data_IF_100594206264
#
_entry.id   IF_100594206264
#
_cell.length_a   1.000
_cell.length_b   1.000
_cell.length_c   1.000
_cell.angle_alpha   90.00
_cell.angle_beta   90.00
_cell.angle_gamma   90.00
#
_symmetry.space_group_name_H-M   'P 1'
#
loop_
_entity.id
_entity.type
_entity.pdbx_description
1 polymer ?
#
# COMPACT_ATOMS: atom_id res chain seq x y z
N UNK A 1 -19.62 -22.69 23.56
CA UNK A 1 -19.88 -21.29 23.01
C UNK A 1 -18.94 -20.50 22.35
N UNK A 2 -18.96 -20.53 20.71
CA UNK A 2 -17.98 -19.08 20.34
C UNK A 2 -18.27 -18.01 20.94
N UNK A 3 -17.10 -17.08 21.53
CA UNK A 3 -16.92 -15.76 21.85
C UNK A 3 -16.90 -15.02 20.94
N UNK A 4 -17.17 -15.51 19.60
CA UNK A 4 -17.46 -14.58 18.34
C UNK A 4 -18.43 -14.14 18.19
N UNK A 5 -18.65 -13.23 17.62
CA UNK A 5 -20.12 -12.55 17.26
C UNK A 5 -20.52 -13.06 15.75
N UNK A 6 -21.91 -13.90 15.33
CA UNK A 6 -21.96 -14.35 14.29
C UNK A 6 -21.81 -13.31 13.22
N UNK A 7 -22.00 -12.50 13.25
CA UNK A 7 -21.78 -11.28 12.27
C UNK A 7 -20.34 -11.39 11.66
N UNK A 8 -18.92 -11.89 12.73
CA UNK A 8 -17.91 -11.86 11.95
C UNK A 8 -17.39 -13.23 11.38
N UNK A 9 -18.80 -13.99 12.14
CA UNK A 9 -18.39 -15.80 11.68
C UNK A 9 -18.63 -15.51 10.23
N UNK A 10 -19.30 -14.84 9.57
CA UNK A 10 -20.22 -14.56 8.35
C UNK A 10 -19.46 -13.74 7.49
N UNK A 11 -18.39 -13.35 7.96
CA UNK A 11 -17.19 -12.30 6.91
C UNK A 11 -16.61 -13.35 5.90
N UNK A 12 -16.77 -12.85 4.65
CA UNK A 12 -16.38 -13.63 3.01
C UNK A 12 -15.07 -13.44 3.21
N UNK A 13 -13.65 -13.94 3.11
CA UNK A 13 -12.55 -13.70 2.51
C UNK A 13 -12.63 -12.89 1.58
N UNK A 14 -11.37 -12.19 1.19
CA UNK A 14 -11.65 -11.30 -0.40
C UNK A 14 -11.24 -12.07 -1.35
N UNK A 15 -12.10 -11.62 -2.23
CA UNK A 15 -12.50 -12.51 -3.28
C UNK A 15 -10.97 -12.38 -4.16
N UNK A 16 -10.84 -11.52 -4.04
CA UNK A 16 -9.02 -11.45 -5.03
C UNK A 16 -7.96 -11.91 -4.25
N UNK A 17 -7.69 -11.90 -2.49
CA UNK A 17 -7.03 -13.21 -2.15
C UNK A 17 -6.93 -14.15 -2.40
N UNK A 18 -8.48 -15.17 -2.13
CA UNK A 18 -8.45 -15.90 -2.75
C UNK A 18 -8.35 -16.83 -3.92
N UNK A 19 -8.78 -15.54 -4.94
CA UNK A 19 -8.13 -16.27 -6.54
C UNK A 19 -6.80 -15.89 -6.50
N UNK A 20 -5.83 -15.21 -5.70
CA UNK A 20 -4.61 -15.42 -5.73
C UNK A 20 -3.89 -16.87 -5.43
N UNK A 21 -4.16 -17.11 -4.34
CA UNK A 21 -4.12 -18.53 -3.59
C UNK A 21 -4.49 -19.50 -4.60
N UNK A 22 -5.47 -19.64 -4.97
CA UNK A 22 -5.94 -20.31 -5.89
C UNK A 22 -5.02 -20.21 -7.46
N UNK A 23 -4.69 -19.36 -7.86
CA UNK A 23 -3.57 -19.05 -8.75
C UNK A 23 -2.21 -19.63 -8.49
N UNK A 24 -2.23 -19.29 -7.39
CA UNK A 24 -0.62 -19.60 -7.03
C UNK A 24 -0.39 -21.26 -6.87
N UNK A 25 -1.60 -21.92 -6.18
CA UNK A 25 -1.89 -23.05 -5.93
C UNK A 25 -2.02 -24.39 -6.89
N UNK A 26 -2.21 -23.48 -8.41
CA UNK A 26 -2.40 -24.22 -9.68
C UNK A 26 -1.06 -24.03 -10.31
N UNK A 27 -0.17 -23.06 -9.90
CA UNK A 27 1.26 -22.69 -10.63
C UNK A 27 2.24 -23.96 -9.98
N UNK A 28 1.45 -24.39 -8.87
CA UNK A 28 2.96 -25.23 -7.81
C UNK A 28 1.94 -26.58 -8.02
N UNK A 29 1.21 -26.44 -8.95
CA UNK A 29 0.66 -28.17 -9.52
C UNK A 29 1.22 -27.81 -10.91
N UNK A 30 2.06 -27.21 -11.46
CA UNK A 30 2.59 -27.03 -12.81
C UNK A 30 1.64 -26.95 -13.55
N UNK A 31 0.27 -25.95 -13.19
CA UNK A 31 -0.40 -26.08 -14.18
C UNK A 31 -0.30 -24.63 -14.87
N UNK A 32 -0.21 -24.35 -16.50
CA UNK A 32 -0.10 -22.74 -16.49
C UNK A 32 -1.32 -22.03 -16.74
N UNK A 33 -0.97 -20.78 -15.73
CA UNK A 33 -2.04 -19.73 -15.30
C UNK A 33 -1.29 -18.29 -15.32
N UNK A 34 -2.55 -17.89 -16.04
CA UNK A 34 -2.55 -15.99 -15.79
C UNK A 34 -3.16 -15.41 -15.02
N UNK A 35 -2.58 -14.76 -14.36
CA UNK A 35 -2.94 -13.75 -13.42
C UNK A 35 -3.63 -12.51 -13.47
N UNK A 36 -4.38 -12.73 -13.00
CA UNK A 36 -5.18 -11.07 -13.85
C UNK A 36 -5.89 -10.13 -12.13
N UNK A 37 -5.69 -11.67 -11.22
CA UNK A 37 -6.09 -11.14 -10.11
C UNK A 37 -6.26 -9.51 -9.02
N UNK A 38 -4.81 -9.42 -9.15
CA UNK A 38 -4.38 -8.45 -8.78
C UNK A 38 -3.40 -7.34 -9.91
N UNK A 39 -3.68 -5.95 -9.48
CA UNK A 39 -3.52 -4.60 -10.76
C UNK A 39 -2.01 -4.56 -9.73
N UNK A 40 -1.08 -5.74 -9.64
CA UNK A 40 0.42 -5.36 -9.45
C UNK A 40 1.27 -4.40 -10.51
N UNK A 41 2.10 -3.67 -10.22
CA UNK A 41 3.08 -3.35 -11.37
C UNK A 41 3.86 -4.74 -11.17
N UNK A 42 4.37 -4.78 -12.85
CA UNK A 42 5.00 -6.14 -13.30
C UNK A 42 6.45 -5.82 -12.90
N UNK A 43 6.40 -4.41 -12.78
CA UNK A 43 7.88 -3.46 -12.82
C UNK A 43 9.25 -3.90 -11.50
N UNK A 44 9.51 -3.45 -11.29
CA UNK A 44 10.83 -4.06 -9.96
C UNK A 44 10.41 -2.38 -9.47
N UNK A 45 11.07 -2.41 -7.99
CA UNK A 45 10.97 -1.09 -7.41
C UNK A 45 11.64 -0.35 -8.32
N UNK A 46 11.88 0.74 -8.51
CA UNK A 46 13.22 1.53 -8.48
C UNK A 46 14.41 1.47 -7.51
N UNK A 47 15.46 1.43 -7.76
CA UNK A 47 16.80 1.11 -7.03
C UNK A 47 17.03 2.22 -6.09
N UNK A 48 16.66 3.26 -6.55
CA UNK A 48 16.87 4.75 -5.49
C UNK A 48 15.83 4.79 -4.36
N UNK A 49 14.86 3.64 -4.47
CA UNK A 49 13.91 3.73 -3.22
C UNK A 49 14.00 2.58 -2.77
N UNK A 50 14.50 1.24 -3.04
CA UNK A 50 14.88 0.38 -2.47
C UNK A 50 16.72 0.68 -1.46
N UNK A 51 17.55 1.53 -2.23
CA UNK A 51 18.60 2.10 -1.46
C UNK A 51 18.00 3.02 -0.16
N UNK A 52 17.24 4.19 -0.55
CA UNK A 52 16.89 4.99 0.31
C UNK A 52 15.74 4.11 1.65
N UNK A 53 15.14 3.07 1.31
CA UNK A 53 14.95 2.14 2.80
C UNK A 53 15.99 1.09 3.20
N UNK A 54 16.59 0.98 2.79
CA UNK A 54 18.05 0.42 3.14
C UNK A 54 18.49 1.60 4.03
N UNK A 55 19.39 2.81 3.60
CA UNK A 55 19.54 3.48 4.15
C UNK A 55 19.03 4.10 5.72
N UNK A 56 18.08 3.94 5.63
CA UNK A 56 16.81 4.82 6.75
C UNK A 56 15.96 3.45 7.54
N UNK A 57 16.22 1.87 7.56
CA UNK A 57 15.62 1.01 7.93
C UNK A 57 15.98 0.81 9.48
N UNK A 58 16.72 1.64 10.34
CA UNK A 58 17.29 1.97 11.34
C UNK A 58 16.59 3.00 11.88
N UNK A 59 15.94 3.75 11.72
CA UNK A 59 15.21 4.36 12.13
C UNK A 59 13.85 3.87 13.06
N UNK A 60 13.63 4.29 13.98
CA UNK A 60 12.83 4.16 14.46
C UNK A 60 11.74 5.14 15.70
N UNK A 61 12.16 6.14 15.28
CA UNK A 61 11.43 7.56 15.79
C UNK A 61 9.82 7.37 15.32
N UNK A 62 8.96 8.18 16.43
CA UNK A 62 7.69 8.44 15.94
C UNK A 62 7.71 9.68 14.99
N UNK A 63 6.37 9.45 14.30
CA UNK A 63 6.51 10.75 13.45
C UNK A 63 5.45 11.27 14.00
N UNK A 64 5.00 12.47 13.01
CA UNK A 64 4.20 13.27 13.74
C UNK A 64 2.64 12.50 12.75
N UNK A 65 0.99 12.91 13.77
CA UNK A 65 0.07 12.02 13.43
C UNK A 65 -0.16 12.40 11.53
N UNK A 66 0.48 13.80 11.07
CA UNK A 66 0.05 14.05 9.62
C UNK A 66 1.17 13.21 8.99
N UNK A 67 2.40 12.65 9.69
CA UNK A 67 3.36 11.70 8.87
C UNK A 67 4.74 12.79 8.51
N UNK A 68 5.91 12.88 7.90
CA UNK A 68 7.03 13.10 7.89
C UNK A 68 6.82 14.63 7.27
N UNK A 69 7.11 15.73 8.20
CA UNK A 69 7.10 17.25 7.48
C UNK A 69 7.76 17.20 6.14
N UNK A 70 8.98 17.07 5.60
CA UNK A 70 9.64 16.81 4.93
C UNK A 70 8.65 16.22 3.46
N UNK A 71 8.34 14.58 3.43
CA UNK A 71 7.29 14.07 2.65
C UNK A 71 6.55 14.92 2.29
N UNK A 72 5.84 15.84 3.61
CA UNK A 72 4.68 16.33 2.93
C UNK A 72 4.75 17.70 2.20
N UNK A 73 6.25 18.42 2.19
CA UNK A 73 6.54 19.43 1.79
C UNK A 73 6.91 18.83 -0.04
N UNK A 74 7.23 17.96 -0.05
CA UNK A 74 7.70 17.78 -1.06
C UNK A 74 6.81 17.09 -2.35
N UNK A 75 5.70 16.51 -1.63
CA UNK A 75 3.65 16.10 -2.28
C UNK A 75 3.99 17.57 -2.32
N UNK A 76 3.82 18.23 -1.78
CA UNK A 76 3.02 20.05 -2.12
C UNK A 76 3.88 20.71 -3.40
N UNK A 77 5.45 20.60 -2.81
CA UNK A 77 5.98 20.82 -4.27
C UNK A 77 5.67 19.95 -5.37
N UNK A 78 5.36 18.94 -5.43
CA UNK A 78 5.38 17.98 -6.82
C UNK A 78 4.41 18.00 -7.57
N UNK A 79 2.91 18.55 -6.39
CA UNK A 79 1.78 18.66 -7.29
C UNK A 79 1.36 19.87 -7.14
N UNK A 80 2.22 20.80 -7.36
CA UNK A 80 2.30 22.61 -7.61
C UNK A 80 3.02 22.49 -9.03
N UNK A 81 3.86 21.83 -8.82
CA UNK A 81 4.12 21.63 -10.00
C UNK A 81 3.83 21.07 -11.51
N UNK A 82 3.29 19.81 -10.76
CA UNK A 82 2.23 18.76 -11.81
C UNK A 82 1.24 19.70 -12.65
N UNK A 83 0.36 19.72 -11.19
CA UNK A 83 -1.34 20.29 -11.60
C UNK A 83 -1.44 22.34 -11.92
N UNK A 84 -0.42 22.64 -11.58
CA UNK A 84 -0.16 24.30 -11.14
C UNK A 84 -0.78 24.53 -9.49
N UNK A 85 -1.86 23.80 -9.10
CA UNK A 85 -2.08 24.24 -7.70
C UNK A 85 -1.91 24.10 -6.37
N UNK A 86 -1.57 25.08 -5.39
CA UNK A 86 -0.99 24.96 -4.41
C UNK A 86 -1.60 24.11 -3.44
N UNK A 87 -1.13 23.26 -2.85
CA UNK A 87 -1.13 22.31 -1.86
C UNK A 87 -0.71 22.47 -0.50
N UNK A 88 -0.84 23.89 0.32
CA UNK A 88 -0.04 23.44 1.42
C UNK A 88 0.30 22.31 2.26
N UNK A 89 1.48 22.32 2.90
CA UNK A 89 2.16 20.71 3.47
C UNK A 89 0.93 20.77 4.94
N UNK A 90 0.27 21.36 5.35
CA UNK A 90 -0.76 21.60 6.36
C UNK A 90 -2.16 20.61 5.63
N UNK A 91 -2.03 20.87 4.70
CA UNK A 91 -3.85 19.72 4.19
C UNK A 91 -3.19 18.63 3.39
N UNK A 92 -1.98 18.23 3.95
CA UNK A 92 -1.12 16.95 3.68
C UNK A 92 -1.31 15.60 4.45
N UNK A 93 -1.91 14.68 4.28
CA UNK A 93 -1.76 13.50 5.36
C UNK A 93 -1.39 12.03 4.61
N UNK A 94 -0.20 11.77 5.30
CA UNK A 94 0.28 10.45 4.90
C UNK A 94 -0.27 9.61 5.80
N UNK A 95 -0.38 8.74 5.13
CA UNK A 95 -1.54 7.19 5.45
C UNK A 95 -0.86 6.07 4.64
N UNK A 96 -0.88 4.55 5.56
CA UNK A 96 -0.20 3.70 5.26
C UNK A 96 -0.87 2.77 4.12
N UNK A 97 -1.47 3.79 3.19
CA UNK A 97 -1.94 3.69 1.84
C UNK A 97 -3.59 3.72 1.00
N UNK A 98 -3.83 3.72 0.28
CA UNK A 98 -5.12 4.37 -0.17
C UNK A 98 -6.53 4.00 0.39
N UNK A 99 -6.73 3.18 0.79
CA UNK A 99 -7.74 2.70 1.76
C UNK A 99 -7.70 3.14 2.90
N UNK A 100 -6.96 3.37 3.73
CA UNK A 100 -6.60 4.27 5.03
C UNK A 100 -6.99 5.74 4.99
N UNK A 101 -6.57 6.33 3.77
CA UNK A 101 -7.17 7.61 3.57
C UNK A 101 -8.91 7.91 3.00
N UNK A 102 -9.28 6.96 2.96
CA UNK A 102 -10.53 6.30 2.43
C UNK A 102 -11.96 6.72 3.88
#
# INVERSE_FOLDING_TARGET
MSRIKNSILKLKESSTLVINERSKNLINKGKKVYQFGFGQSPFPVPEKIVQALKNHAHRKEYLPIQGLPQLREAISNYLEKKTGNNYPKENILITPGSKEAM
#
